data_IF_896244429116
#
_entry.id   IF_896244429116
#
_cell.length_a   1.000
_cell.length_b   1.000
_cell.length_c   1.000
_cell.angle_alpha   90.00
_cell.angle_beta   90.00
_cell.angle_gamma   90.00
#
_symmetry.space_group_name_H-M   'P 1'
#
loop_
_entity.id
_entity.type
_entity.pdbx_description
1 polymer ?
#
# COMPACT_ATOMS: atom_id res chain seq x y z
N UNK A 1 -55.68 -22.92 -7.73
CA UNK A 1 -54.56 -22.73 -6.50
C UNK A 1 -53.87 -21.86 -7.44
N UNK A 2 -53.76 -20.66 -6.85
CA UNK A 2 -53.09 -19.57 -7.30
C UNK A 2 -51.60 -19.40 -6.96
N UNK A 3 -50.75 -20.14 -8.85
CA UNK A 3 -49.22 -20.07 -8.08
C UNK A 3 -48.82 -18.53 -8.14
N UNK A 4 -48.71 -17.94 -7.28
CA UNK A 4 -47.72 -16.61 -7.04
C UNK A 4 -46.60 -16.79 -7.46
N UNK A 5 -46.51 -16.53 -9.07
CA UNK A 5 -44.90 -16.42 -9.83
C UNK A 5 -44.52 -15.28 -9.28
N UNK A 6 -43.42 -15.43 -8.18
CA UNK A 6 -42.01 -14.62 -7.56
C UNK A 6 -41.69 -13.91 -9.11
N UNK A 7 -42.22 -12.82 -9.48
CA UNK A 7 -41.50 -11.79 -10.40
C UNK A 7 -39.84 -11.58 -9.92
N UNK A 8 -39.42 -12.29 -10.82
CA UNK A 8 -37.56 -11.60 -10.54
C UNK A 8 -37.40 -10.31 -11.03
N UNK A 9 -36.29 -9.90 -9.48
CA UNK A 9 -36.58 -8.67 -9.49
C UNK A 9 -35.50 -8.29 -10.88
N UNK A 10 -36.22 -6.68 -11.19
CA UNK A 10 -35.54 -5.79 -12.31
C UNK A 10 -34.09 -6.07 -12.34
N UNK A 11 -32.83 -6.35 -13.40
CA UNK A 11 -31.79 -6.73 -13.57
C UNK A 11 -31.16 -4.93 -12.89
N UNK A 12 -31.52 -3.67 -12.65
CA UNK A 12 -30.90 -3.29 -12.20
C UNK A 12 -30.59 -3.45 -10.88
N UNK A 13 -31.26 -4.11 -10.06
CA UNK A 13 -30.76 -4.46 -8.58
C UNK A 13 -29.75 -5.19 -8.30
N UNK A 14 -29.22 -5.46 -9.55
CA UNK A 14 -28.18 -6.61 -9.04
C UNK A 14 -26.71 -5.88 -9.72
N UNK A 15 -25.81 -5.88 -9.04
CA UNK A 15 -24.40 -4.57 -9.91
C UNK A 15 -23.09 -5.54 -9.20
N UNK A 16 -22.47 -5.85 -10.23
CA UNK A 16 -21.02 -6.90 -10.52
C UNK A 16 -19.95 -5.61 -9.48
N UNK A 17 -19.51 -5.74 -8.33
CA UNK A 17 -18.03 -5.02 -7.44
C UNK A 17 -16.76 -5.53 -8.49
N UNK A 18 -17.06 -4.10 -9.37
CA UNK A 18 -15.59 -3.76 -10.04
C UNK A 18 -15.13 -2.70 -10.09
N UNK A 19 -13.70 -2.21 -10.18
CA UNK A 19 -13.27 -0.80 -10.37
C UNK A 19 -12.18 -0.76 -9.90
N UNK A 20 -11.49 0.67 -10.40
CA UNK A 20 -10.25 1.08 -10.03
C UNK A 20 -10.48 2.26 -9.11
N UNK A 21 -9.22 2.12 -7.83
CA UNK A 21 -9.11 3.35 -7.20
C UNK A 21 -7.77 4.11 -7.39
N UNK A 22 -8.23 5.42 -7.68
CA UNK A 22 -6.96 6.31 -7.61
C UNK A 22 -6.73 7.22 -6.19
N UNK A 23 -5.54 7.32 -5.63
CA UNK A 23 -5.27 7.56 -4.56
C UNK A 23 -4.59 9.64 -4.74
N UNK A 24 -4.96 10.54 -3.99
CA UNK A 24 -4.45 11.80 -4.41
C UNK A 24 -3.64 12.21 -2.96
N UNK A 25 -2.35 11.93 -2.90
CA UNK A 25 -1.74 12.77 -1.33
C UNK A 25 -2.21 14.33 -1.34
N UNK A 26 -2.20 14.47 -0.33
CA UNK A 26 -2.46 15.92 0.02
C UNK A 26 -0.78 16.57 -0.24
N UNK A 27 -0.41 17.48 -0.50
CA UNK A 27 0.83 18.76 -0.21
C UNK A 27 0.77 19.05 0.87
N UNK A 28 -0.45 19.00 1.70
CA UNK A 28 0.32 20.32 2.96
C UNK A 28 -0.66 18.96 3.59
N UNK A 29 -0.46 18.60 4.63
CA UNK A 29 -1.49 17.40 5.49
C UNK A 29 -2.27 18.60 6.47
N UNK A 30 -2.03 19.42 6.12
CA UNK A 30 -2.21 20.85 6.99
C UNK A 30 -3.90 21.70 6.12
N UNK A 31 -3.97 21.28 5.43
CA UNK A 31 -4.68 21.64 4.07
C UNK A 31 -5.15 20.63 3.44
N UNK A 32 -6.68 20.11 3.44
CA UNK A 32 -7.05 19.08 2.59
C UNK A 32 -8.04 19.47 1.46
N UNK A 33 -7.77 20.94 1.09
CA UNK A 33 -7.94 21.77 -0.36
C UNK A 33 -7.01 21.27 -1.66
N UNK A 34 -5.46 21.08 -1.32
CA UNK A 34 -4.44 21.00 -1.95
C UNK A 34 -4.45 19.80 -2.06
N UNK A 35 -4.35 19.31 -3.53
CA UNK A 35 -3.78 17.40 -3.81
C UNK A 35 -2.67 17.44 -4.90
N UNK A 36 -1.90 16.63 -4.63
CA UNK A 36 -1.01 16.19 -5.27
C UNK A 36 -1.60 15.83 -6.60
N UNK A 37 -0.38 14.72 -7.67
CA UNK A 37 -1.45 14.21 -8.79
C UNK A 37 -1.86 12.92 -8.18
N UNK A 38 -2.74 12.53 -9.34
CA UNK A 38 -3.92 11.60 -8.23
C UNK A 38 -2.20 9.70 -8.64
N UNK A 39 -2.72 9.00 -8.11
CA UNK A 39 -1.67 8.08 -8.35
C UNK A 39 -2.99 6.35 -8.06
N UNK A 40 -2.63 5.72 -9.09
CA UNK A 40 -3.43 4.28 -9.59
C UNK A 40 -2.74 3.83 -8.42
N UNK A 41 -3.96 2.98 -7.29
CA UNK A 41 -3.28 2.15 -6.41
C UNK A 41 -2.93 0.41 -6.57
N UNK A 42 -3.82 0.58 -7.99
CA UNK A 42 -3.85 -0.89 -8.46
C UNK A 42 -4.42 -1.97 -8.87
N UNK A 43 -4.40 -2.82 -9.19
CA UNK A 43 -5.72 -4.06 -8.87
C UNK A 43 -5.71 -4.16 -7.63
N UNK A 44 -7.38 -4.76 -6.99
CA UNK A 44 -7.54 -4.72 -5.61
C UNK A 44 -7.96 -6.06 -5.66
N UNK A 45 -7.92 -7.00 -4.74
CA UNK A 45 -8.99 -8.48 -4.58
C UNK A 45 -10.00 -8.11 -4.07
N UNK A 46 -10.07 -6.96 -3.03
CA UNK A 46 -11.22 -6.82 -2.10
C UNK A 46 -11.27 -5.07 -1.64
N UNK A 47 -12.19 -4.15 -1.78
CA UNK A 47 -12.37 -3.22 -0.72
C UNK A 47 -13.27 -3.01 -0.21
N UNK A 48 -13.49 -3.20 1.22
CA UNK A 48 -14.59 -3.02 2.05
C UNK A 48 -14.81 -1.32 2.57
N UNK A 49 -15.81 -0.78 2.16
CA UNK A 49 -16.52 0.29 3.53
C UNK A 49 -16.87 0.17 4.12
N UNK A 50 -16.98 -0.02 5.58
CA UNK A 50 -17.57 -0.07 6.99
C UNK A 50 -17.87 1.69 7.43
N UNK A 51 -19.03 1.75 7.74
CA UNK A 51 -19.64 2.80 8.50
C UNK A 51 -20.24 2.23 9.83
N UNK A 52 -19.16 2.83 11.00
CA UNK A 52 -19.61 2.21 12.91
C UNK A 52 -20.76 3.56 13.31
N UNK A 53 -21.38 2.81 13.92
CA UNK A 53 -22.27 4.26 14.44
C UNK A 53 -22.22 3.76 16.08
N UNK A 54 -21.58 4.57 17.07
CA UNK A 54 -21.65 4.38 18.52
C UNK A 54 -22.94 5.16 18.84
N UNK A 55 -23.64 4.32 19.69
CA UNK A 55 -24.80 5.23 20.31
C UNK A 55 -24.25 5.60 21.42
N UNK A 56 -24.61 6.75 21.93
CA UNK A 56 -24.69 7.18 23.44
C UNK A 56 -25.75 6.53 24.21
N UNK A 57 -25.91 7.24 25.27
CA UNK A 57 -26.27 6.55 26.61
C UNK A 57 -28.40 6.92 26.46
N UNK A 58 -28.40 5.88 26.30
CA UNK A 58 -29.66 5.92 25.83
C UNK A 58 -30.67 6.21 27.07
N UNK A 59 -31.23 7.48 27.06
CA UNK A 59 -31.87 8.00 28.30
C UNK A 59 -33.67 6.80 27.90
N UNK A 60 -34.27 6.45 28.92
CA UNK A 60 -35.47 5.45 29.27
C UNK A 60 -36.26 6.52 29.44
N UNK A 61 -37.47 6.13 29.52
CA UNK A 61 -38.89 6.90 29.93
C UNK A 61 -39.27 6.59 31.09
N UNK A 62 -39.67 7.34 32.50
CA UNK A 62 -39.93 7.72 33.53
C UNK A 62 -41.30 7.29 33.20
N UNK A 63 -42.21 7.30 32.46
CA UNK A 63 -43.48 7.55 32.32
C UNK A 63 -44.25 6.16 32.39
N UNK A 64 -43.15 5.28 32.32
CA UNK A 64 -43.41 3.60 32.33
C UNK A 64 -42.76 3.16 33.16
N UNK A 65 -43.39 1.84 33.49
CA UNK A 65 -43.16 1.04 34.65
C UNK A 65 -42.03 0.25 33.94
N UNK A 66 -41.78 -0.22 32.94
CA UNK A 66 -40.99 -1.01 32.19
C UNK A 66 -40.11 0.20 31.53
N UNK A 67 -38.70 -0.50 31.70
CA UNK A 67 -37.36 0.98 31.02
C UNK A 67 -37.98 0.47 29.23
N UNK A 68 -38.73 1.79 29.09
CA UNK A 68 -39.03 1.84 27.70
C UNK A 68 -37.70 2.86 26.86
N UNK A 69 -36.91 2.31 26.16
CA UNK A 69 -36.04 3.51 25.67
C UNK A 69 -36.99 4.28 25.10
N UNK A 70 -36.46 6.00 25.53
CA UNK A 70 -36.84 7.14 25.09
C UNK A 70 -36.23 7.71 23.87
N UNK A 71 -35.26 7.58 24.10
CA UNK A 71 -33.90 8.75 23.39
C UNK A 71 -32.56 8.04 23.21
N UNK A 72 -32.14 7.53 21.81
CA UNK A 72 -30.83 6.86 21.91
C UNK A 72 -30.04 7.61 20.96
N UNK A 73 -29.63 9.08 21.78
CA UNK A 73 -28.12 9.65 20.40
C UNK A 73 -27.38 8.86 19.89
N UNK A 74 -27.05 9.21 19.01
CA UNK A 74 -25.66 9.04 18.20
C UNK A 74 -24.74 9.66 18.34
N UNK A 75 -23.69 9.47 19.10
CA UNK A 75 -22.22 9.66 19.64
C UNK A 75 -21.05 10.21 18.72
N UNK A 76 -21.21 9.02 17.79
CA UNK A 76 -19.86 9.02 16.71
C UNK A 76 -20.19 8.03 15.62
N UNK A 77 -19.89 8.66 14.50
CA UNK A 77 -20.08 7.93 12.91
C UNK A 77 -18.60 7.80 12.51
N UNK A 78 -18.23 6.55 13.16
CA UNK A 78 -16.10 6.40 12.35
C UNK A 78 -16.91 5.38 10.74
N UNK A 79 -15.85 6.21 10.03
CA UNK A 79 -15.54 5.31 8.15
C UNK A 79 -14.24 4.80 8.41
N UNK A 80 -14.29 3.75 8.12
CA UNK A 80 -13.25 2.11 7.93
C UNK A 80 -13.44 2.29 6.51
N UNK A 81 -12.06 1.77 5.85
CA UNK A 81 -12.14 1.31 4.54
C UNK A 81 -10.97 0.10 4.65
N UNK A 82 -11.18 -0.81 4.47
CA UNK A 82 -9.92 -1.94 4.16
C UNK A 82 -10.03 -2.52 2.83
N UNK A 83 -8.89 -2.79 2.44
CA UNK A 83 -8.80 -3.03 0.94
C UNK A 83 -7.40 -4.12 0.84
N UNK A 84 -7.67 -4.43 0.02
CA UNK A 84 -6.45 -5.61 -0.55
C UNK A 84 -6.08 -5.87 -1.71
N UNK A 85 -4.38 -5.29 -1.67
CA UNK A 85 -4.14 -4.98 -3.01
C UNK A 85 -3.39 -6.45 -3.29
N UNK A 86 -3.67 -6.45 -4.54
CA UNK A 86 -2.68 -7.52 -5.42
C UNK A 86 -1.93 -6.96 -6.39
N UNK A 87 -1.61 -5.91 -6.06
CA UNK A 87 -0.73 -4.90 -7.28
C UNK A 87 0.22 -4.30 -6.06
N UNK A 88 1.47 -4.59 -6.60
CA UNK A 88 2.33 -3.72 -5.59
C UNK A 88 2.91 -2.65 -6.31
N UNK A 89 2.32 -1.74 -6.49
CA UNK A 89 2.32 -0.04 -6.47
C UNK A 89 3.28 0.85 -5.47
N UNK A 90 4.19 1.33 -6.38
CA UNK A 90 5.32 2.25 -5.06
C UNK A 90 4.43 2.81 -3.73
N UNK A 91 3.09 3.07 -3.96
CA UNK A 91 2.11 3.75 -3.19
C UNK A 91 2.12 2.86 -2.16
N UNK A 92 1.58 2.17 -2.70
CA UNK A 92 0.90 0.30 -1.71
C UNK A 92 1.89 0.18 -0.84
N UNK A 93 3.28 0.19 -1.55
CA UNK A 93 4.30 -0.67 -0.67
C UNK A 93 4.94 0.54 0.52
N UNK A 94 5.09 1.70 -0.36
CA UNK A 94 4.97 2.89 0.95
C UNK A 94 3.95 3.39 2.14
N UNK A 95 2.57 3.00 1.82
CA UNK A 95 1.82 2.63 2.81
C UNK A 95 1.44 1.51 3.74
N UNK A 96 1.69 0.60 3.46
CA UNK A 96 2.41 -0.80 3.79
C UNK A 96 3.03 -0.85 4.62
N UNK A 97 4.62 0.32 4.50
CA UNK A 97 5.59 0.34 5.10
C UNK A 97 5.87 1.48 6.11
N UNK A 98 4.62 2.12 6.05
CA UNK A 98 4.89 3.44 6.88
C UNK A 98 6.07 4.55 6.00
N UNK A 99 6.19 4.13 5.01
CA UNK A 99 7.81 4.65 4.42
C UNK A 99 7.39 5.96 3.61
N UNK A 100 8.70 6.75 3.93
CA UNK A 100 8.28 7.68 3.04
C UNK A 100 8.98 7.51 1.52
N UNK A 101 8.64 7.62 0.45
CA UNK A 101 8.80 7.44 -1.29
C UNK A 101 10.12 8.55 -1.42
N UNK A 102 11.66 8.19 -1.87
CA UNK A 102 12.22 9.05 -2.22
C UNK A 102 13.41 8.44 -3.00
N UNK A 103 13.91 9.19 -4.25
CA UNK A 103 14.50 9.01 -5.35
C UNK A 103 15.72 8.41 -4.52
N UNK A 104 16.55 7.13 -5.35
CA UNK A 104 17.56 6.15 -4.84
C UNK A 104 18.75 6.83 -5.36
N UNK A 105 19.65 7.50 -5.01
CA UNK A 105 20.91 7.78 -5.46
C UNK A 105 21.84 7.97 -5.14
N UNK A 106 22.79 6.85 -5.87
CA UNK A 106 24.00 6.54 -5.72
C UNK A 106 25.45 7.04 -6.74
N UNK A 107 26.89 7.56 -6.30
CA UNK A 107 27.49 7.81 -6.61
C UNK A 107 28.55 6.82 -7.54
N UNK A 108 29.04 7.01 -8.17
CA UNK A 108 29.87 5.91 -9.31
C UNK A 108 30.91 5.81 -8.30
N UNK A 109 32.01 5.06 -7.71
CA UNK A 109 32.93 4.70 -7.01
C UNK A 109 33.58 3.71 -7.97
N UNK A 110 35.10 3.70 -7.94
CA UNK A 110 35.99 2.51 -8.55
C UNK A 110 37.38 2.28 -7.85
N UNK A 111 37.43 1.04 -8.07
CA UNK A 111 38.83 0.58 -7.69
C UNK A 111 38.71 -0.14 -6.26
N UNK A 112 37.15 -0.30 -5.29
CA UNK A 112 37.38 -0.44 -4.26
C UNK A 112 37.76 -1.92 -4.17
N UNK A 113 38.01 -2.36 -3.41
CA UNK A 113 38.82 -3.35 -3.18
C UNK A 113 38.03 -4.49 -1.09
N UNK A 114 37.72 -5.57 -1.34
CA UNK A 114 37.38 -5.88 -0.29
C UNK A 114 37.83 -7.60 -0.33
N UNK A 115 38.12 -7.71 1.28
CA UNK A 115 38.92 -8.95 1.35
C UNK A 115 37.83 -9.93 2.60
N UNK A 116 37.96 -11.13 1.84
CA UNK A 116 36.44 -12.09 2.42
C UNK A 116 37.24 -13.22 2.68
N UNK A 117 36.59 -13.75 4.38
CA UNK A 117 37.26 -14.82 4.44
C UNK A 117 36.28 -16.23 3.79
N UNK A 118 36.53 -17.24 3.59
CA UNK A 118 36.12 -18.67 2.94
C UNK A 118 35.13 -18.86 3.78
N UNK A 119 33.32 -18.87 3.19
CA UNK A 119 32.00 -18.78 3.96
C UNK A 119 31.86 -17.75 4.31
N UNK A 120 32.34 -16.77 3.82
CA UNK A 120 31.98 -15.05 4.17
C UNK A 120 30.92 -15.15 3.11
N UNK A 121 29.78 -13.78 3.74
CA UNK A 121 28.91 -13.59 3.21
C UNK A 121 28.89 -12.12 3.61
N UNK A 122 29.05 -11.09 2.09
CA UNK A 122 29.61 -10.18 2.51
C UNK A 122 28.68 -8.82 1.24
N UNK A 123 28.32 -7.61 1.92
CA UNK A 123 27.68 -6.53 1.35
C UNK A 123 28.82 -5.40 1.03
N UNK A 124 28.91 -5.65 -0.85
CA UNK A 124 29.81 -4.61 -1.05
C UNK A 124 29.55 -3.02 -1.67
N UNK A 125 28.80 -2.66 -0.31
CA UNK A 125 28.74 -1.10 -0.18
C UNK A 125 27.81 0.00 -0.98
N UNK A 126 26.96 -1.46 -2.05
CA UNK A 126 26.36 -0.34 -3.05
C UNK A 126 25.52 -1.29 -3.92
N UNK A 127 24.40 -1.02 -5.09
CA UNK A 127 23.83 -1.75 -5.73
C UNK A 127 24.12 -1.52 -7.17
N UNK A 128 23.96 -2.54 -7.78
CA UNK A 128 24.23 -2.57 -9.33
C UNK A 128 25.84 -3.13 -9.41
N UNK A 129 26.71 -3.84 -8.47
CA UNK A 129 28.09 -3.81 -8.72
C UNK A 129 28.52 -4.75 -9.74
N UNK A 130 30.11 -4.02 -10.45
CA UNK A 130 30.31 -4.59 -10.97
C UNK A 130 31.99 -4.96 -10.65
N UNK A 131 31.98 -6.09 -10.34
CA UNK A 131 33.77 -7.10 -10.41
C UNK A 131 34.56 -6.82 -11.49
N UNK A 132 35.53 -6.39 -11.25
CA UNK A 132 36.84 -6.11 -12.31
C UNK A 132 38.09 -7.02 -12.35
N UNK A 133 38.10 -7.72 -10.76
CA UNK A 133 39.38 -8.51 -10.65
C UNK A 133 38.76 -9.14 -9.75
N UNK A 134 39.28 -10.46 -9.37
CA UNK A 134 38.73 -11.11 -7.96
C UNK A 134 40.36 -12.31 -7.87
N UNK A 135 40.94 -12.20 -6.80
CA UNK A 135 41.91 -12.95 -6.46
C UNK A 135 42.39 -13.49 -5.10
N UNK A 136 42.16 -15.29 -5.38
CA UNK A 136 42.38 -16.02 -3.89
C UNK A 136 43.78 -15.54 -3.12
N UNK A 137 43.15 -14.97 -2.05
CA UNK A 137 44.34 -14.59 -0.61
C UNK A 137 44.95 -16.01 -0.56
N UNK A 138 44.88 -17.13 -0.91
CA UNK A 138 45.83 -18.50 -0.69
C UNK A 138 46.15 -18.58 -2.09
N UNK A 139 47.66 -17.79 -2.17
CA UNK A 139 48.26 -18.62 -3.71
C UNK A 139 48.21 -17.48 -4.86
N UNK A 140 46.96 -16.70 -4.50
CA UNK A 140 47.16 -15.53 -5.53
C UNK A 140 46.94 -15.46 -6.90
N UNK A 141 46.33 -16.62 -7.36
CA UNK A 141 45.68 -17.33 -8.32
C UNK A 141 44.50 -16.11 -8.94
N UNK A 142 43.58 -16.11 -9.95
CA UNK A 142 42.51 -15.30 -10.27
C UNK A 142 41.52 -16.37 -9.62
N UNK A 143 40.22 -16.11 -9.19
CA UNK A 143 39.44 -16.49 -8.49
C UNK A 143 38.06 -16.79 -9.77
N UNK A 144 37.62 -17.71 -9.84
CA UNK A 144 36.93 -18.42 -10.84
C UNK A 144 34.88 -18.13 -10.44
N UNK A 145 34.17 -16.93 -10.82
CA UNK A 145 32.58 -16.92 -10.41
C UNK A 145 32.08 -18.21 -10.96
N UNK A 146 31.36 -18.65 -9.47
CA UNK A 146 30.44 -19.83 -9.82
C UNK A 146 31.37 -20.97 -8.93
N UNK A 147 32.17 -20.94 -8.68
CA UNK A 147 33.69 -22.14 -8.05
C UNK A 147 33.97 -21.65 -6.91
N UNK A 148 34.72 -20.17 -6.80
CA UNK A 148 35.32 -19.80 -5.82
C UNK A 148 34.76 -18.69 -5.22
N UNK A 149 33.40 -18.05 -5.65
CA UNK A 149 32.57 -17.68 -5.12
C UNK A 149 31.12 -16.92 -6.15
N UNK A 150 30.07 -16.58 -5.43
CA UNK A 150 28.95 -16.21 -5.75
C UNK A 150 28.55 -14.86 -5.69
N UNK A 151 28.33 -14.16 -6.79
CA UNK A 151 28.00 -12.69 -6.60
C UNK A 151 26.37 -12.80 -6.90
N UNK A 152 25.68 -11.95 -6.38
CA UNK A 152 24.37 -10.97 -6.64
C UNK A 152 24.94 -9.68 -6.54
N UNK A 153 25.32 -9.01 -8.18
CA UNK A 153 25.00 -7.74 -8.51
C UNK A 153 24.67 -6.70 -8.36
N UNK A 154 22.95 -7.15 -8.23
CA UNK A 154 21.60 -6.48 -8.09
C UNK A 154 21.94 -5.92 -6.63
N UNK A 155 21.69 -6.76 -5.93
CA UNK A 155 21.93 -6.36 -4.79
C UNK A 155 23.19 -6.20 -3.74
N UNK A 156 24.29 -6.05 -4.24
CA UNK A 156 25.69 -6.27 -4.27
C UNK A 156 26.37 -7.15 -3.00
N UNK A 157 25.96 -8.03 -3.28
CA UNK A 157 25.98 -9.11 -1.99
C UNK A 157 27.00 -10.25 -3.18
N UNK A 158 28.04 -10.19 -1.81
CA UNK A 158 29.22 -11.42 -2.46
C UNK A 158 28.88 -12.91 -1.29
N UNK A 159 29.16 -14.20 -1.72
CA UNK A 159 29.44 -14.93 -1.18
C UNK A 159 30.46 -15.37 -1.68
N UNK A 160 32.06 -15.60 -0.61
CA UNK A 160 32.97 -16.31 -0.72
C UNK A 160 33.19 -17.64 -0.72
N UNK A 161 33.08 -18.46 -1.22
CA UNK A 161 33.46 -19.97 -1.18
C UNK A 161 34.59 -20.24 -0.27
N UNK A 162 35.62 -19.50 -0.81
CA UNK A 162 37.22 -19.83 -0.63
C UNK A 162 37.65 -17.65 0.17
N UNK A 163 38.78 -18.11 0.38
CA UNK A 163 39.33 -16.87 0.80
C UNK A 163 39.83 -15.72 -0.59
N UNK A 164 39.09 -14.48 -0.63
CA UNK A 164 39.19 -13.86 -1.50
C UNK A 164 39.30 -12.53 -1.52
N UNK A 165 39.93 -11.84 -2.39
CA UNK A 165 40.08 -10.15 -2.48
C UNK A 165 39.74 -9.97 -3.54
N UNK A 166 38.55 -9.23 -3.90
CA UNK A 166 37.57 -8.65 -4.63
C UNK A 166 38.17 -6.89 -5.14
N UNK A 167 38.67 -6.93 -6.37
CA UNK A 167 38.38 -5.44 -6.90
C UNK A 167 36.79 -5.08 -7.78
N UNK A 168 36.25 -4.44 -7.16
CA UNK A 168 34.92 -4.00 -8.11
C UNK A 168 34.52 -2.18 -7.79
N UNK A 169 33.55 -1.95 -8.87
CA UNK A 169 33.18 -0.55 -9.19
C UNK A 169 31.68 -0.77 -9.04
N UNK A 170 31.49 0.71 -8.35
CA UNK A 170 30.12 0.44 -7.59
C UNK A 170 29.47 1.63 -8.97
N UNK A 171 27.91 1.63 -10.24
CA UNK A 171 28.12 2.29 -11.12
C UNK A 171 27.14 3.87 -10.66
N UNK A 172 27.14 4.39 -10.73
CA UNK A 172 26.07 5.39 -10.42
C UNK A 172 24.54 5.15 -11.18
N UNK A 173 23.51 5.76 -9.76
CA UNK A 173 21.95 5.23 -10.06
C UNK A 173 21.47 6.39 -10.06
N UNK A 174 20.70 6.29 -10.60
CA UNK A 174 19.71 7.85 -10.20
C UNK A 174 18.28 7.59 -10.48
N UNK A 175 18.13 6.56 -10.87
CA UNK A 175 16.42 6.40 -11.76
C UNK A 175 15.71 5.16 -10.63
N UNK A 176 16.36 5.00 -9.36
CA UNK A 176 15.80 4.04 -8.17
C UNK A 176 14.86 4.72 -7.59
N UNK A 177 14.12 3.75 -7.12
CA UNK A 177 13.18 4.45 -5.70
C UNK A 177 13.74 3.59 -4.54
N UNK A 178 13.48 4.76 -3.44
CA UNK A 178 13.85 4.13 -2.20
C UNK A 178 12.44 3.86 -1.40
N UNK A 179 12.20 3.09 -0.63
CA UNK A 179 10.84 3.23 0.18
C UNK A 179 11.80 2.98 1.94
N UNK A 180 11.67 3.80 2.33
CA UNK A 180 11.92 4.01 4.01
C UNK A 180 11.06 2.67 4.40
N UNK A 181 11.51 1.92 5.53
CA UNK A 181 10.34 1.25 6.55
C UNK A 181 9.98 2.41 7.97
N UNK A 182 9.15 2.42 8.17
CA UNK A 182 8.36 3.23 9.34
C UNK A 182 9.16 4.62 9.38
N UNK A 183 9.68 5.05 8.07
CA UNK A 183 10.55 6.68 7.90
C UNK A 183 9.68 7.60 7.62
N UNK A 184 8.01 7.70 7.35
CA UNK A 184 6.90 8.52 6.69
C UNK A 184 5.82 8.53 8.19
N UNK A 185 5.56 9.80 8.27
CA UNK A 185 4.10 9.67 9.05
C UNK A 185 2.61 9.42 7.62
N UNK A 186 1.82 8.69 8.58
CA UNK A 186 0.64 8.35 7.63
C UNK A 186 0.23 8.96 6.45
N UNK A 187 0.21 8.68 5.46
CA UNK A 187 -0.58 9.39 4.11
C UNK A 187 -1.42 9.58 4.11
N UNK A 188 -2.13 11.19 4.30
CA UNK A 188 -3.44 11.54 3.88
C UNK A 188 -3.41 11.95 3.02
N UNK A 189 -5.02 11.91 2.29
CA UNK A 189 -5.40 11.86 1.08
C UNK A 189 -6.59 12.18 0.38
N UNK A 190 -7.25 12.40 -1.12
CA UNK A 190 -8.45 11.53 -1.66
C UNK A 190 -8.44 10.42 -2.01
N UNK A 191 -9.43 9.65 -1.62
CA UNK A 191 -9.50 8.24 -2.47
C UNK A 191 -10.36 8.48 -3.19
N UNK A 192 -10.69 7.59 -4.68
CA UNK A 192 -11.62 7.63 -5.32
C UNK A 192 -11.88 6.10 -5.99
N UNK A 193 -12.85 5.78 -5.43
CA UNK A 193 -13.23 4.65 -6.28
C UNK A 193 -14.28 4.89 -7.72
N UNK A 194 -14.11 4.26 -8.90
CA UNK A 194 -14.99 4.27 -9.61
C UNK A 194 -15.20 2.86 -10.15
N UNK A 195 -16.53 2.38 -10.18
CA UNK A 195 -17.32 1.55 -10.52
C UNK A 195 -16.74 1.02 -11.96
N UNK A 196 -16.68 -0.04 -12.73
CA UNK A 196 -16.45 -0.53 -14.01
C UNK A 196 -17.35 -1.90 -14.21
N UNK A 197 -18.43 -1.81 -13.45
CA UNK A 197 -19.60 -2.85 -13.01
C UNK A 197 -19.66 -3.16 -14.68
N UNK A 198 -19.84 -4.71 -14.94
CA UNK A 198 -20.65 -5.10 -16.55
C UNK A 198 -21.62 -4.96 -16.51
N UNK A 199 -22.65 -5.07 -15.21
CA UNK A 199 -23.64 -5.15 -14.54
C UNK A 199 -23.90 -4.26 -13.65
N UNK A 200 -25.13 -3.74 -13.67
CA UNK A 200 -25.79 -2.76 -12.70
C UNK A 200 -25.71 -1.32 -13.44
N UNK A 201 -25.73 -0.53 -12.16
CA UNK A 201 -25.72 0.80 -12.34
C UNK A 201 -23.65 1.13 -11.66
N UNK A 202 -22.87 2.06 -12.31
CA UNK A 202 -21.71 2.14 -12.11
C UNK A 202 -21.88 3.23 -11.24
N UNK A 203 -21.03 3.38 -10.20
CA UNK A 203 -20.90 4.39 -9.15
C UNK A 203 -19.28 4.80 -8.61
N UNK A 204 -19.19 6.07 -8.76
CA UNK A 204 -17.99 6.62 -8.08
C UNK A 204 -18.43 6.87 -6.55
N UNK A 205 -17.76 6.60 -5.83
CA UNK A 205 -16.93 6.97 -4.51
C UNK A 205 -16.24 7.61 -4.71
N UNK A 206 -16.49 8.38 -3.66
CA UNK A 206 -15.28 9.64 -2.79
C UNK A 206 -15.47 9.99 -1.59
N UNK A 207 -14.29 9.32 -1.23
CA UNK A 207 -13.84 9.96 0.29
C UNK A 207 -13.00 10.94 0.46
N UNK A 208 -13.38 12.34 1.27
CA UNK A 208 -13.00 12.94 0.91
C UNK A 208 -11.08 13.43 1.44
N UNK A 209 -11.29 12.60 2.98
CA UNK A 209 -9.69 12.82 3.53
C UNK A 209 -9.59 11.27 4.20
N UNK A 210 -8.87 10.84 3.67
CA UNK A 210 -8.43 9.31 4.41
C UNK A 210 -7.07 8.96 4.83
N UNK A 211 -6.89 8.38 5.49
CA UNK A 211 -5.50 8.44 6.09
C UNK A 211 -5.60 6.72 6.16
N UNK A 212 -4.30 6.48 4.91
CA UNK A 212 -3.85 5.04 4.67
C UNK A 212 -2.88 4.76 6.23
N UNK A 213 -3.40 3.11 6.18
CA UNK A 213 -2.62 2.51 7.48
C UNK A 213 -2.06 1.49 7.08
N UNK A 214 -1.15 0.20 7.16
CA UNK A 214 -0.82 -1.27 6.96
C UNK A 214 -2.12 -1.75 7.82
N UNK A 215 -2.59 -2.60 6.90
CA UNK A 215 -3.03 -3.69 7.86
C UNK A 215 -2.38 -4.94 7.68
N UNK A 216 -2.27 -6.02 8.72
CA UNK A 216 -1.44 -6.94 8.83
C UNK A 216 0.16 -6.38 8.43
N UNK A 217 0.91 -7.62 7.49
CA UNK A 217 2.14 -7.71 7.23
C UNK A 217 2.10 -8.10 6.07
N UNK A 218 3.11 -7.42 5.65
CA UNK A 218 3.76 -7.49 3.89
C UNK A 218 4.78 -8.59 4.48
N UNK A 219 4.43 -9.77 3.73
CA UNK A 219 4.72 -11.21 3.51
C UNK A 219 5.96 -10.65 2.27
N UNK A 220 6.97 -10.89 2.43
CA UNK A 220 8.03 -10.98 1.53
C UNK A 220 8.48 -12.09 1.02
N UNK A 221 7.91 -13.23 1.36
CA UNK A 221 8.24 -14.58 0.44
C UNK A 221 7.12 -15.44 1.16
N UNK A 222 6.35 -15.97 -0.07
CA UNK A 222 4.93 -16.78 0.16
C UNK A 222 4.76 -17.56 -1.33
N UNK A 223 3.64 -18.63 -1.04
CA UNK A 223 3.78 -19.10 -2.20
C UNK A 223 2.38 -18.90 -3.35
N UNK A 224 1.98 -18.06 -2.54
CA UNK A 224 0.91 -17.27 -3.44
C UNK A 224 1.43 -15.69 -3.78
N UNK A 225 0.34 -15.22 -4.79
CA UNK A 225 0.58 -13.56 -5.14
C UNK A 225 0.72 -12.46 -3.86
N UNK A 226 1.55 -12.29 -3.89
CA UNK A 226 2.04 -10.78 -2.60
C UNK A 226 1.13 -10.51 -2.57
N UNK A 227 0.33 -10.06 -1.92
CA UNK A 227 -0.46 -8.91 -1.32
C UNK A 227 -0.28 -7.83 -0.08
N UNK A 228 -0.95 -6.98 -0.60
CA UNK A 228 -0.77 -5.94 0.44
C UNK A 228 -2.29 -5.39 0.90
N UNK A 229 -2.77 -5.53 2.65
CA UNK A 229 -3.68 -5.56 2.91
C UNK A 229 -3.35 -3.74 3.90
N UNK A 230 -4.47 -2.96 3.08
CA UNK A 230 -4.16 -1.39 3.56
C UNK A 230 -6.10 -1.17 4.81
N UNK A 231 -5.54 -0.35 5.85
CA UNK A 231 -6.76 0.40 5.83
C UNK A 231 -6.97 1.86 6.21
N UNK A 232 -7.62 2.10 5.89
CA UNK A 232 -7.99 3.47 5.70
C UNK A 232 -8.71 4.08 7.30
N UNK A 233 -8.63 5.12 8.02
CA UNK A 233 -9.49 5.91 8.67
C UNK A 233 -9.94 7.13 7.55
N UNK A 234 -11.48 7.23 7.34
CA UNK A 234 -12.21 8.42 6.91
C UNK A 234 -12.21 9.61 7.53
N UNK A 235 -11.66 10.70 7.57
CA UNK A 235 -12.49 12.04 8.35
C UNK A 235 -13.28 12.80 7.27
N UNK A 236 -13.85 13.82 8.70
CA UNK A 236 -14.64 15.02 7.97
C UNK A 236 -13.97 15.90 7.25
N UNK A 237 -14.38 16.54 6.27
CA UNK A 237 -13.18 17.51 5.93
C UNK A 237 -15.04 18.80 5.98
N UNK A 238 -14.46 20.09 6.45
CA UNK A 238 -15.39 21.51 6.51
C UNK A 238 -15.70 22.08 5.57
N UNK A 239 -16.94 22.23 4.92
CA UNK A 239 -16.64 22.76 4.43
C UNK A 239 -17.46 22.28 2.67
N UNK A 240 -17.77 21.26 3.18
CA UNK A 240 -18.52 20.29 2.07
C UNK A 240 -20.03 20.19 2.27
N UNK A 241 -20.93 20.13 1.65
CA UNK A 241 -22.35 19.79 1.66
C UNK A 241 -22.82 19.15 2.74
N UNK A 242 -23.73 19.50 3.64
CA UNK A 242 -24.36 18.92 4.69
C UNK A 242 -24.84 17.21 4.68
N UNK A 243 -24.51 16.35 4.96
CA UNK A 243 -24.48 14.90 5.08
C UNK A 243 -23.43 14.18 4.16
N UNK A 244 -22.40 15.43 3.62
CA UNK A 244 -21.50 14.55 2.80
C UNK A 244 -20.13 14.89 2.71
N UNK A 245 -19.96 15.22 4.15
CA UNK A 245 -18.56 16.19 5.19
C UNK A 245 -17.29 14.71 4.73
N UNK A 246 -17.84 13.59 5.00
CA UNK A 246 -16.65 12.32 4.75
C UNK A 246 -16.95 11.51 3.56
N UNK A 247 -17.76 11.83 3.10
CA UNK A 247 -17.85 11.42 1.33
C UNK A 247 -18.65 10.93 0.43
N UNK A 248 -18.45 11.36 -0.84
CA UNK A 248 -20.27 10.95 -1.69
C UNK A 248 -20.04 9.55 -2.37
N UNK A 249 -21.33 8.98 -2.64
CA UNK A 249 -21.25 8.27 -3.84
C UNK A 249 -22.47 9.05 -4.66
N UNK A 250 -22.06 8.91 -6.39
CA UNK A 250 -22.04 8.93 -7.26
C UNK A 250 -22.64 8.31 -8.35
N UNK A 251 -23.96 8.06 -8.86
CA UNK A 251 -24.53 7.18 -9.72
C UNK A 251 -23.79 7.92 -11.43
N UNK A 252 -23.03 6.98 -12.07
CA UNK A 252 -22.71 7.30 -13.06
C UNK A 252 -23.58 6.60 -14.49
N UNK A 253 -23.89 7.08 -15.43
CA UNK A 253 -24.19 7.03 -16.63
C UNK A 253 -23.48 5.88 -17.32
N UNK A 254 -24.02 4.87 -18.03
CA UNK A 254 -22.81 3.91 -18.71
C UNK A 254 -22.54 4.82 -19.80
#
# INVERSE_FOLDING_TARGET
MASTILRALPNSFYTDGKGVAHYYVFENPDDPTSFGPGVRLGDMDDMTLSVELTEGDTRYSNEYDLKTAAVTPVSEIDCKLSMTLAQLTETAVASALMGKRSAFTQAAQAGLTKTLAAGEIAFLGGYDVQITDAVLTAGGGDATPGVDYLIDAASGQIEAVVGLTVTYSIPAVSDKIKIGIASGVMPRGMLIFRGVAAQGKRKIVRLHDVQLKPAGGLSLISDGLLTVQLEASCYPIAGQEDGYAIGIVTEVDA
#
